data_IF_465544882717
#
_entry.id   IF_465544882717
#
_cell.length_a   1.000
_cell.length_b   1.000
_cell.length_c   1.000
_cell.angle_alpha   90.00
_cell.angle_beta   90.00
_cell.angle_gamma   90.00
#
_symmetry.space_group_name_H-M   'P 1'
#
loop_
_entity.id
_entity.type
_entity.pdbx_description
1 polymer ?
#
# COMPACT_ATOMS: atom_id res chain seq x y z
N UNK A 1 -5.34 -4.94 51.29
CA UNK A 1 -5.38 -3.91 49.75
C UNK A 1 -6.26 -2.86 50.61
N UNK A 2 -5.43 -1.53 51.24
CA UNK A 2 -6.42 -0.68 51.26
C UNK A 2 -6.72 0.19 50.04
N UNK A 3 -7.80 0.17 49.96
CA UNK A 3 -8.91 0.82 48.27
C UNK A 3 -8.14 2.54 48.71
N UNK A 4 -7.83 3.34 47.94
CA UNK A 4 -8.39 4.99 48.08
C UNK A 4 -9.43 5.32 48.21
N UNK A 5 -10.31 6.47 48.94
CA UNK A 5 -11.44 6.96 49.46
C UNK A 5 -12.20 6.70 48.01
N UNK A 6 -11.67 7.10 47.35
CA UNK A 6 -12.59 7.53 45.63
C UNK A 6 -12.67 6.12 45.00
N UNK A 7 -12.06 5.19 45.13
CA UNK A 7 -12.14 4.02 44.25
C UNK A 7 -13.07 3.19 45.03
N UNK A 8 -13.67 3.13 46.81
CA UNK A 8 -14.15 2.27 47.29
C UNK A 8 -15.42 2.37 46.73
N UNK A 9 -16.13 3.30 46.43
CA UNK A 9 -17.64 4.10 45.89
C UNK A 9 -17.78 2.97 44.72
N UNK A 10 -17.12 2.56 44.09
CA UNK A 10 -17.08 1.91 42.70
C UNK A 10 -17.48 -0.01 42.74
N UNK A 11 -16.62 -0.14 44.18
CA UNK A 11 -16.38 -1.99 44.45
C UNK A 11 -17.74 -2.00 45.23
N UNK A 12 -18.00 -1.38 46.50
CA UNK A 12 -18.65 -1.32 47.43
C UNK A 12 -20.18 -0.86 47.30
N UNK A 13 -21.24 -1.25 46.62
CA UNK A 13 -22.23 -0.18 46.53
C UNK A 13 -23.26 -0.56 48.07
N UNK A 14 -22.74 0.64 48.93
CA UNK A 14 -23.18 0.50 49.81
C UNK A 14 -24.96 0.67 49.81
N UNK A 15 -25.69 0.03 50.54
CA UNK A 15 -27.06 0.59 50.71
C UNK A 15 -27.27 2.08 50.87
N UNK A 16 -28.05 2.80 49.78
CA UNK A 16 -28.44 3.92 50.24
C UNK A 16 -29.28 4.11 52.03
N UNK A 17 -28.49 5.43 52.79
CA UNK A 17 -29.29 5.39 54.11
C UNK A 17 -30.13 6.31 54.29
N UNK A 18 -30.51 6.73 52.91
CA UNK A 18 -31.22 8.22 52.64
C UNK A 18 -32.48 7.14 51.06
N UNK A 19 -33.42 7.21 51.37
CA UNK A 19 -34.82 7.11 50.61
C UNK A 19 -35.38 5.63 51.39
N UNK A 20 -35.19 5.07 52.28
CA UNK A 20 -35.95 4.47 52.82
C UNK A 20 -37.31 4.49 53.56
N UNK A 21 -37.47 5.88 53.78
CA UNK A 21 -38.91 6.66 54.80
C UNK A 21 -39.90 7.37 53.86
N UNK A 22 -41.00 7.64 54.49
CA UNK A 22 -41.91 8.51 53.69
C UNK A 22 -41.62 10.31 54.34
N UNK A 23 -40.97 10.17 55.58
CA UNK A 23 -40.85 11.75 55.80
C UNK A 23 -39.57 12.38 55.53
N UNK A 24 -38.81 12.28 54.29
CA UNK A 24 -37.22 12.09 54.08
C UNK A 24 -37.21 14.01 53.53
N UNK A 25 -38.21 14.44 52.86
CA UNK A 25 -38.84 15.76 52.43
C UNK A 25 -38.28 17.07 53.23
N UNK A 26 -38.82 16.21 54.84
CA UNK A 26 -38.83 17.47 56.11
C UNK A 26 -37.38 17.97 56.74
N UNK A 27 -36.18 16.95 56.04
CA UNK A 27 -35.00 17.10 56.35
C UNK A 27 -34.19 18.12 55.41
N UNK A 28 -33.20 19.29 55.69
CA UNK A 28 -32.98 19.99 55.02
C UNK A 28 -31.44 19.46 54.61
N UNK A 29 -31.50 19.05 53.03
CA UNK A 29 -30.33 18.56 52.43
C UNK A 29 -29.26 18.81 52.53
N UNK A 30 -28.40 17.56 52.38
CA UNK A 30 -26.47 17.68 53.03
C UNK A 30 -26.17 17.34 51.82
N UNK A 31 -24.75 18.56 51.77
CA UNK A 31 -23.96 18.10 50.59
C UNK A 31 -22.80 16.65 50.99
N UNK A 32 -22.32 16.66 52.18
CA UNK A 32 -21.71 15.88 52.53
C UNK A 32 -22.45 14.26 52.72
N UNK A 33 -23.58 13.96 53.25
CA UNK A 33 -23.96 12.88 53.45
C UNK A 33 -24.78 12.84 52.22
N UNK A 34 -25.69 13.58 51.21
CA UNK A 34 -25.97 13.03 50.10
C UNK A 34 -25.66 13.01 48.71
N UNK A 35 -24.48 13.45 48.55
CA UNK A 35 -23.59 13.86 47.38
C UNK A 35 -22.53 13.81 47.74
N UNK A 36 -21.98 13.80 48.79
CA UNK A 36 -20.37 13.35 48.53
C UNK A 36 -20.05 12.11 49.48
N UNK A 37 -20.82 11.48 50.28
CA UNK A 37 -20.43 10.07 50.98
C UNK A 37 -21.37 8.94 50.22
N UNK A 38 -22.59 9.44 49.55
CA UNK A 38 -23.27 8.67 48.56
C UNK A 38 -23.87 9.63 47.26
N UNK A 39 -24.04 8.61 46.29
CA UNK A 39 -24.60 9.12 44.65
C UNK A 39 -26.02 10.15 45.47
N UNK A 40 -26.39 11.06 45.04
CA UNK A 40 -27.62 11.73 44.74
C UNK A 40 -28.13 12.18 43.34
N UNK A 41 -29.32 12.23 43.41
CA UNK A 41 -29.96 12.33 42.81
C UNK A 41 -30.15 14.32 42.02
N UNK A 42 -30.42 14.79 40.83
CA UNK A 42 -30.46 15.94 40.62
C UNK A 42 -31.14 17.18 41.32
N UNK A 43 -32.48 16.35 41.67
CA UNK A 43 -33.45 17.20 42.48
C UNK A 43 -32.90 16.91 44.22
N UNK A 44 -32.13 15.95 44.55
CA UNK A 44 -31.66 16.07 46.06
C UNK A 44 -30.10 17.16 45.87
N UNK A 45 -29.91 17.32 44.63
CA UNK A 45 -28.47 18.13 44.62
C UNK A 45 -29.23 20.12 44.82
N UNK A 46 -29.90 19.75 44.30
CA UNK A 46 -31.25 21.35 43.74
C UNK A 46 -31.39 21.89 45.54
N UNK A 47 -31.87 20.89 46.28
CA UNK A 47 -32.45 21.01 47.52
C UNK A 47 -31.03 21.53 48.47
N UNK A 48 -29.54 20.95 48.37
CA UNK A 48 -28.82 21.72 48.50
C UNK A 48 -28.15 22.97 48.30
N UNK A 49 -28.33 23.38 46.63
CA UNK A 49 -27.91 24.64 46.55
C UNK A 49 -28.69 25.55 45.72
N UNK A 50 -28.97 26.59 46.11
CA UNK A 50 -30.35 27.46 45.65
C UNK A 50 -29.75 28.01 44.44
N UNK A 51 -28.73 27.63 43.62
CA UNK A 51 -28.62 28.16 42.46
C UNK A 51 -28.28 26.85 41.31
N UNK A 52 -29.19 26.76 40.25
CA UNK A 52 -29.00 25.67 39.31
C UNK A 52 -27.28 25.77 38.38
N UNK A 53 -26.69 26.87 38.54
CA UNK A 53 -25.26 26.98 38.12
C UNK A 53 -24.00 26.11 39.26
N UNK A 54 -24.89 25.76 40.72
CA UNK A 54 -24.28 25.39 41.56
C UNK A 54 -24.72 23.95 41.62
N UNK A 55 -25.56 23.44 41.59
CA UNK A 55 -26.13 22.34 41.70
C UNK A 55 -25.21 21.45 40.20
N UNK A 56 -25.58 22.10 39.17
CA UNK A 56 -24.61 20.74 38.09
C UNK A 56 -23.04 21.13 38.31
N UNK A 57 -22.76 21.85 39.01
CA UNK A 57 -20.93 21.52 39.34
C UNK A 57 -20.83 19.96 40.52
N UNK A 58 -21.84 19.41 40.89
CA UNK A 58 -21.92 17.88 41.85
C UNK A 58 -21.81 16.75 41.12
N UNK A 59 -21.89 17.18 39.55
CA UNK A 59 -22.09 16.19 38.54
C UNK A 59 -20.82 15.13 38.71
N UNK A 60 -19.71 15.63 39.66
CA UNK A 60 -18.12 15.03 39.75
C UNK A 60 -18.40 15.15 37.85
N UNK A 61 -16.54 16.02 37.74
CA UNK A 61 -15.97 15.80 36.59
C UNK A 61 -15.77 14.52 35.66
N UNK A 62 -16.52 14.72 34.41
CA UNK A 62 -16.70 13.45 34.34
C UNK A 62 -15.07 13.15 32.83
N UNK A 63 -14.26 14.15 33.11
CA UNK A 63 -12.79 14.04 32.37
C UNK A 63 -12.12 13.28 33.64
N UNK A 64 -12.15 12.91 34.68
CA UNK A 64 -11.62 12.13 35.76
C UNK A 64 -12.12 10.83 35.99
N UNK A 65 -11.52 9.94 35.63
CA UNK A 65 -10.02 9.99 34.99
C UNK A 65 -10.30 9.83 33.15
N UNK A 66 -9.59 10.72 32.27
CA UNK A 66 -9.71 11.57 31.19
C UNK A 66 -9.93 10.02 30.20
N UNK A 67 -11.66 10.26 29.80
CA UNK A 67 -12.00 9.31 29.00
C UNK A 67 -11.22 9.35 27.30
N UNK A 68 -10.72 10.55 26.99
CA UNK A 68 -10.37 10.68 25.94
C UNK A 68 -8.74 10.20 25.53
N UNK A 69 -8.87 9.52 24.17
CA UNK A 69 -7.65 9.39 23.74
C UNK A 69 -6.76 9.54 22.88
N UNK A 70 -5.43 9.06 22.81
CA UNK A 70 -4.55 9.42 21.79
C UNK A 70 -4.35 11.33 21.20
N UNK A 71 -4.08 11.76 22.49
CA UNK A 71 -3.31 12.86 22.99
C UNK A 71 -4.52 13.98 22.96
N UNK A 72 -6.13 13.45 23.03
CA UNK A 72 -7.06 14.42 22.71
C UNK A 72 -7.59 15.26 24.01
N UNK A 73 -8.24 16.33 24.04
CA UNK A 73 -8.35 17.57 25.26
C UNK A 73 -10.18 17.19 26.06
N UNK A 74 -9.68 16.76 27.08
CA UNK A 74 -11.25 16.98 27.43
C UNK A 74 -11.88 17.56 27.95
N UNK A 75 -13.28 18.06 27.89
CA UNK A 75 -13.92 19.35 27.98
C UNK A 75 -15.48 18.67 28.89
N UNK A 76 -15.66 18.91 30.48
CA UNK A 76 -16.27 18.38 31.07
C UNK A 76 -17.33 19.38 30.95
N UNK A 77 -19.12 18.41 31.05
CA UNK A 77 -20.36 19.28 30.64
C UNK A 77 -21.57 18.89 31.49
N UNK A 78 -22.25 18.96 31.56
CA UNK A 78 -23.62 18.75 32.15
C UNK A 78 -23.84 17.24 32.11
N UNK A 79 -23.68 16.06 33.12
CA UNK A 79 -23.71 14.88 33.22
C UNK A 79 -22.81 14.34 31.76
N UNK A 80 -22.13 15.14 31.48
CA UNK A 80 -21.13 14.28 29.80
C UNK A 80 -20.26 14.73 29.36
N UNK A 81 -19.29 14.44 29.02
CA UNK A 81 -17.87 15.07 28.44
C UNK A 81 -17.61 15.33 27.06
N UNK A 82 -17.01 16.15 26.73
CA UNK A 82 -16.71 16.22 25.18
C UNK A 82 -15.28 16.43 25.02
N UNK A 83 -14.82 15.23 23.92
CA UNK A 83 -13.28 14.90 23.57
C UNK A 83 -13.23 15.91 22.47
N UNK A 84 -12.00 17.11 22.34
CA UNK A 84 -11.56 17.48 21.28
C UNK A 84 -10.44 16.44 20.66
N UNK A 85 -10.59 16.04 19.83
CA UNK A 85 -9.76 15.36 18.99
C UNK A 85 -8.68 15.73 18.29
N UNK A 86 -7.57 15.37 18.64
CA UNK A 86 -6.65 15.86 18.05
C UNK A 86 -6.87 15.43 16.17
N UNK A 87 -6.25 15.63 14.90
CA UNK A 87 -6.50 15.74 13.96
C UNK A 87 -5.96 14.19 13.41
N UNK A 88 -6.68 13.56 12.36
CA UNK A 88 -7.14 11.91 11.93
C UNK A 88 -7.15 11.24 13.13
N UNK A 89 -8.13 12.11 14.50
CA UNK A 89 -9.04 10.97 15.66
C UNK A 89 -10.71 11.74 15.37
N UNK A 90 -10.99 10.55 15.56
CA UNK A 90 -12.94 10.87 15.89
C UNK A 90 -13.46 9.87 16.50
N UNK A 91 -14.62 9.57 16.60
CA UNK A 91 -15.37 8.93 17.85
C UNK A 91 -15.28 9.61 18.97
N UNK A 92 -16.03 9.10 19.96
CA UNK A 92 -16.38 9.57 21.02
C UNK A 92 -15.44 10.17 22.56
N UNK A 93 -14.32 9.39 22.43
CA UNK A 93 -13.63 9.23 23.11
C UNK A 93 -11.62 9.50 22.08
N UNK A 94 -12.46 9.51 20.94
CA UNK A 94 -11.27 10.12 19.90
C UNK A 94 -10.08 8.95 19.83
N UNK A 95 -11.24 7.64 19.53
CA UNK A 95 -10.02 6.06 19.59
C UNK A 95 -9.86 5.78 18.13
N UNK A 96 -11.06 6.32 17.43
CA UNK A 96 -10.58 6.18 15.84
C UNK A 96 -10.01 6.88 14.88
N UNK A 97 -8.64 6.10 14.58
CA UNK A 97 -7.69 6.70 13.74
C UNK A 97 -7.94 6.89 12.27
N UNK A 98 -7.75 8.25 11.78
CA UNK A 98 -8.61 8.29 10.52
C UNK A 98 -7.46 8.90 9.58
N UNK A 99 -5.93 9.11 10.35
CA UNK A 99 -4.59 9.71 9.52
C UNK A 99 -4.12 8.63 8.37
N UNK A 100 -3.09 9.36 7.21
CA UNK A 100 -3.07 8.49 6.18
C UNK A 100 -2.11 7.62 6.73
N UNK A 101 -1.81 7.03 7.90
CA UNK A 101 -1.04 5.90 8.56
C UNK A 101 -2.09 4.85 8.57
N UNK A 102 -3.29 4.93 8.81
CA UNK A 102 -4.26 3.53 9.13
C UNK A 102 -5.37 3.75 7.82
N UNK A 103 -5.03 2.71 6.94
CA UNK A 103 -6.12 2.35 5.77
C UNK A 103 -5.85 3.88 5.11
N UNK A 104 -5.16 3.96 4.83
CA UNK A 104 -4.75 5.65 3.98
C UNK A 104 -5.47 6.81 3.82
N UNK A 105 -5.96 6.70 5.62
CA UNK A 105 -6.73 8.21 5.53
C UNK A 105 -8.13 7.80 4.84
N UNK A 106 -8.24 6.23 4.28
CA UNK A 106 -10.17 6.18 3.99
C UNK A 106 -9.82 6.85 2.34
N UNK A 107 -8.36 7.46 1.54
CA UNK A 107 -8.30 7.44 0.14
C UNK A 107 -8.29 5.83 -0.22
N UNK A 108 -8.97 6.42 -1.94
CA UNK A 108 -8.70 5.08 -2.88
C UNK A 108 -7.54 4.92 -3.34
N UNK A 109 -7.24 6.09 -3.36
CA UNK A 109 -5.21 6.34 -3.98
C UNK A 109 -4.78 7.33 -3.36
N UNK A 110 -4.25 8.30 -3.30
CA UNK A 110 -3.20 9.51 -2.82
C UNK A 110 -3.96 9.73 -1.14
N UNK A 111 -2.78 9.73 -0.15
CA UNK A 111 -3.78 10.70 0.77
C UNK A 111 -2.90 11.26 1.27
N UNK A 112 -2.65 12.46 1.56
CA UNK A 112 -1.90 13.90 2.27
C UNK A 112 -2.24 14.44 3.09
N UNK A 113 -1.63 14.70 4.12
CA UNK A 113 -1.99 15.51 5.35
C UNK A 113 -1.95 17.44 4.91
N UNK A 114 -3.32 17.73 4.69
CA UNK A 114 -3.06 19.22 4.65
C UNK A 114 -3.40 20.25 5.51
N UNK A 115 -2.22 21.42 5.97
CA UNK A 115 -2.12 21.99 7.10
C UNK A 115 -3.81 22.21 7.69
N UNK A 116 -3.59 22.48 9.05
CA UNK A 116 -2.80 21.52 9.41
C UNK A 116 -2.95 20.40 9.24
N UNK A 117 -4.04 19.85 9.43
CA UNK A 117 -4.40 18.62 9.85
C UNK A 117 -5.61 17.90 8.94
N UNK A 118 -6.35 17.79 7.70
CA UNK A 118 -7.46 17.04 7.37
C UNK A 118 -6.82 16.31 6.45
N UNK A 119 -6.83 14.89 6.42
CA UNK A 119 -6.94 14.31 4.91
C UNK A 119 -7.47 14.59 3.90
N UNK A 120 -6.88 14.83 3.31
CA UNK A 120 -7.03 15.19 1.50
C UNK A 120 -6.62 14.03 0.85
N UNK A 121 -7.58 13.42 0.25
CA UNK A 121 -7.29 12.74 -0.93
C UNK A 121 -7.18 13.39 -2.46
N UNK A 122 -6.48 12.05 -3.08
CA UNK A 122 -6.19 12.67 -4.83
C UNK A 122 -6.33 11.15 -5.35
N UNK A 123 -6.67 11.72 -6.62
CA UNK A 123 -6.42 10.18 -7.22
C UNK A 123 -5.23 10.17 -8.78
N UNK A 124 -5.38 9.05 -9.17
CA UNK A 124 -4.06 8.56 -10.18
C UNK A 124 -4.47 9.10 -11.42
N UNK A 125 -4.17 9.71 -12.67
CA UNK A 125 -4.08 10.17 -13.83
C UNK A 125 -5.53 9.16 -14.56
N UNK A 126 -5.92 9.93 -14.75
CA UNK A 126 -7.74 9.38 -15.81
C UNK A 126 -8.63 8.87 -14.91
N UNK A 127 -8.62 9.64 -13.72
CA UNK A 127 -9.47 9.81 -12.11
C UNK A 127 -10.19 10.90 -11.81
N UNK A 128 -10.78 10.81 -11.68
CA UNK A 128 -11.82 12.12 -10.23
C UNK A 128 -11.72 11.43 -8.96
N UNK A 129 -11.89 12.77 -8.10
CA UNK A 129 -12.30 12.36 -6.90
C UNK A 129 -13.72 12.12 -6.70
N UNK A 130 -14.55 11.57 -6.02
CA UNK A 130 -16.13 11.35 -5.87
C UNK A 130 -16.40 12.56 -4.83
N UNK A 131 -17.68 12.54 -5.04
CA UNK A 131 -18.30 13.86 -3.72
C UNK A 131 -18.02 13.28 -2.49
N UNK A 132 -18.04 12.08 -2.22
CA UNK A 132 -17.17 11.69 -0.87
C UNK A 132 -16.05 12.29 -0.04
N UNK A 133 -15.39 12.57 -1.23
CA UNK A 133 -13.98 13.44 -0.82
C UNK A 133 -12.76 11.89 -0.97
N UNK A 134 -12.97 11.26 -1.16
CA UNK A 134 -12.22 9.73 -0.65
C UNK A 134 -12.26 8.37 -2.03
N UNK A 135 -13.52 8.58 -2.26
CA UNK A 135 -13.23 7.76 -3.81
C UNK A 135 -12.94 8.27 -4.81
N UNK A 136 -12.44 7.24 -5.79
CA UNK A 136 -11.44 7.86 -7.33
C UNK A 136 -12.48 6.89 -8.12
N UNK A 137 -13.07 7.50 -9.61
CA UNK A 137 -13.55 7.27 -10.05
C UNK A 137 -13.13 7.32 -11.88
N UNK A 138 -13.21 6.76 -12.25
CA UNK A 138 -12.53 7.01 -13.74
C UNK A 138 -13.17 7.91 -14.62
N UNK A 139 -12.65 8.27 -14.88
CA UNK A 139 -12.61 9.82 -15.67
C UNK A 139 -12.74 9.69 -17.25
N UNK A 140 -12.14 8.76 -17.83
CA UNK A 140 -11.53 8.62 -19.05
C UNK A 140 -11.90 7.08 -19.17
N UNK A 141 -12.05 6.53 -20.39
CA UNK A 141 -12.27 5.13 -20.72
C UNK A 141 -10.84 4.28 -20.54
N UNK A 142 -10.05 4.34 -20.36
CA UNK A 142 -9.09 3.51 -20.56
C UNK A 142 -8.15 4.59 -19.36
N UNK A 143 -8.50 4.34 -18.09
CA UNK A 143 -7.56 5.30 -16.98
C UNK A 143 -6.15 4.15 -16.73
N UNK A 144 -5.54 5.04 -16.15
CA UNK A 144 -3.96 4.07 -15.57
C UNK A 144 -4.54 3.23 -14.59
N UNK A 145 -3.41 2.01 -14.98
CA UNK A 145 -3.26 0.95 -14.04
C UNK A 145 -4.71 0.07 -13.57
N UNK A 146 -5.90 0.31 -15.04
CA UNK A 146 -7.06 -0.63 -15.19
C UNK A 146 -6.85 -1.30 -16.12
N UNK A 147 -7.35 -2.84 -15.60
CA UNK A 147 -7.33 -3.86 -16.70
C UNK A 147 -9.30 -3.78 -17.11
N UNK A 148 -9.40 -3.28 -18.89
CA UNK A 148 -10.61 -2.93 -19.49
C UNK A 148 -10.90 -4.22 -20.42
N UNK A 149 -9.92 -5.50 -20.87
CA UNK A 149 -10.45 -6.01 -21.60
C UNK A 149 -11.24 -7.10 -20.72
N UNK A 150 -12.60 -7.62 -21.47
CA UNK A 150 -13.31 -8.83 -21.40
C UNK A 150 -12.68 -9.87 -20.87
N UNK A 151 -12.02 -10.51 -21.75
CA UNK A 151 -11.70 -11.99 -21.16
C UNK A 151 -11.00 -11.70 -19.69
N UNK A 152 -9.97 -10.93 -19.63
CA UNK A 152 -9.14 -10.51 -18.32
C UNK A 152 -9.60 -10.10 -17.00
N UNK A 153 -11.21 -9.29 -17.17
CA UNK A 153 -12.58 -8.87 -16.16
C UNK A 153 -12.84 -10.42 -15.37
N UNK A 154 -12.87 -11.28 -15.84
CA UNK A 154 -13.64 -12.49 -15.45
C UNK A 154 -12.57 -13.30 -14.41
N UNK A 155 -11.30 -12.94 -14.01
CA UNK A 155 -10.14 -13.08 -12.89
C UNK A 155 -10.28 -12.22 -12.64
N UNK A 156 -10.97 -11.08 -12.31
CA UNK A 156 -11.35 -9.90 -11.11
C UNK A 156 -12.37 -10.23 -10.49
N UNK A 157 -12.21 -11.11 -9.81
CA UNK A 157 -13.60 -11.51 -8.89
C UNK A 157 -13.41 -10.66 -7.03
N UNK A 158 -12.40 -10.23 -7.15
CA UNK A 158 -11.54 -9.87 -5.74
C UNK A 158 -10.52 -8.73 -5.85
N UNK A 159 -10.59 -7.76 -5.31
CA UNK A 159 -8.62 -7.11 -5.18
C UNK A 159 -8.24 -7.51 -4.34
N UNK A 160 -6.79 -7.76 -4.54
CA UNK A 160 -5.49 -8.68 -3.92
C UNK A 160 -5.41 -8.00 -2.88
N UNK A 161 -5.22 -6.54 -2.79
CA UNK A 161 -4.59 -6.03 -1.98
C UNK A 161 -6.02 -4.90 -1.21
N UNK A 162 -6.20 -4.80 0.00
CA UNK A 162 -7.25 -3.86 0.50
C UNK A 162 -6.44 -3.11 1.63
N UNK A 163 -6.51 -1.57 1.71
CA UNK A 163 -5.75 -1.01 2.80
C UNK A 163 -6.02 -1.51 4.23
N UNK A 164 -7.42 -2.15 4.45
CA UNK A 164 -7.91 -3.09 5.69
C UNK A 164 -6.99 -3.59 6.46
N UNK A 165 -5.58 -4.35 5.73
CA UNK A 165 -4.55 -4.76 6.55
C UNK A 165 -3.39 -4.36 6.61
N UNK A 166 -3.61 -2.57 6.63
CA UNK A 166 -2.82 -1.59 6.66
C UNK A 166 -2.40 -1.27 8.04
N UNK A 167 -1.96 -1.65 8.64
CA UNK A 167 -1.82 -1.03 10.28
C UNK A 167 -0.32 -0.70 9.98
N UNK A 168 -0.12 0.31 10.29
CA UNK A 168 1.34 1.02 9.50
C UNK A 168 1.52 1.74 11.24
N UNK A 169 2.36 0.60 12.18
CA UNK A 169 2.92 0.61 13.20
C UNK A 169 3.91 1.66 12.92
N UNK A 170 4.30 2.85 13.20
CA UNK A 170 5.60 3.69 12.89
C UNK A 170 6.04 3.20 14.07
N UNK A 171 6.90 2.25 13.56
CA UNK A 171 8.47 1.41 14.13
C UNK A 171 9.33 1.81 12.99
N UNK A 172 9.84 2.85 12.75
CA UNK A 172 11.31 2.65 11.74
C UNK A 172 11.51 4.94 11.97
N UNK A 173 11.83 4.96 13.45
CA UNK A 173 12.52 5.83 13.94
C UNK A 173 13.77 5.34 14.99
N UNK A 174 14.70 5.30 14.21
CA UNK A 174 16.26 4.93 14.82
C UNK A 174 16.96 3.51 14.43
N UNK A 175 17.47 3.36 13.25
CA UNK A 175 18.73 2.98 13.26
C UNK A 175 19.76 3.57 14.08
N UNK A 176 19.69 3.15 15.35
CA UNK A 176 20.92 3.23 15.95
C UNK A 176 20.78 2.12 17.41
N UNK A 177 21.86 1.29 17.76
CA UNK A 177 22.23 0.28 18.61
C UNK A 177 21.31 -0.98 19.25
N UNK A 178 22.63 -1.43 18.79
CA UNK A 178 22.62 -3.40 19.02
C UNK A 178 22.41 -3.93 20.45
N UNK A 179 22.29 -4.89 20.41
CA UNK A 179 22.40 -5.83 21.46
C UNK A 179 20.87 -6.00 22.30
N UNK A 180 19.98 -7.35 22.52
CA UNK A 180 20.74 -8.73 23.10
C UNK A 180 19.57 -9.55 22.77
N UNK A 181 19.82 -11.10 22.70
CA UNK A 181 19.41 -12.36 22.29
C UNK A 181 18.33 -12.44 23.02
N UNK A 182 17.09 -13.04 22.40
CA UNK A 182 16.15 -14.71 23.38
C UNK A 182 15.00 -15.25 22.60
N UNK A 183 16.11 -16.68 23.19
CA UNK A 183 15.27 -17.99 22.19
C UNK A 183 13.68 -18.02 23.03
N UNK A 184 12.85 -18.37 21.95
CA UNK A 184 11.60 -19.35 22.44
C UNK A 184 11.45 -20.17 21.45
N UNK A 185 11.24 -21.28 22.26
CA UNK A 185 10.74 -22.65 21.25
C UNK A 185 9.11 -23.11 20.95
N UNK A 186 9.13 -24.06 19.98
CA UNK A 186 8.09 -24.56 19.35
C UNK A 186 7.34 -24.83 20.08
N UNK A 187 5.79 -24.50 20.05
CA UNK A 187 5.11 -25.68 20.25
C UNK A 187 4.22 -25.70 18.68
N UNK A 188 3.96 -26.80 18.49
CA UNK A 188 2.49 -27.44 17.36
C UNK A 188 1.79 -28.21 18.03
N UNK A 189 0.40 -27.58 17.14
CA UNK A 189 -0.43 -28.52 17.14
C UNK A 189 -2.02 -28.88 16.00
N UNK A 190 -2.22 -30.08 15.75
CA UNK A 190 -2.28 -30.47 13.99
C UNK A 190 -3.99 -29.81 13.39
N UNK A 191 -4.44 -29.30 12.61
CA UNK A 191 -5.14 -29.25 12.22
C UNK A 191 -5.70 -29.95 10.53
N UNK A 192 -6.16 -30.91 10.48
CA UNK A 192 -6.75 -32.05 9.74
C UNK A 192 -6.75 -31.43 7.89
N UNK A 193 -5.90 -31.93 7.10
CA UNK A 193 -6.14 -31.82 5.45
C UNK A 193 -6.73 -32.79 4.96
N UNK A 194 -7.85 -31.74 4.42
CA UNK A 194 -8.77 -32.16 3.33
C UNK A 194 -7.60 -31.67 2.27
N UNK A 195 -7.31 -33.00 1.55
CA UNK A 195 -6.21 -33.00 0.26
C UNK A 195 -7.45 -32.87 -0.71
N UNK A 196 -7.54 -31.91 -1.17
CA UNK A 196 -7.86 -31.88 -2.95
C UNK A 196 -6.58 -32.19 -3.84
N UNK A 197 -7.10 -32.48 -5.12
CA UNK A 197 -6.02 -32.89 -6.00
C UNK A 197 -5.53 -31.50 -6.85
N UNK A 198 -4.18 -31.50 -6.26
CA UNK A 198 -3.47 -30.34 -7.00
C UNK A 198 -3.34 -31.15 -9.11
N UNK A 199 -4.09 -30.53 -9.37
CA UNK A 199 -3.72 -30.55 -10.68
C UNK A 199 -3.09 -29.97 -11.29
N UNK A 200 -1.35 -30.80 -11.37
CA UNK A 200 -0.70 -29.78 -12.37
C UNK A 200 -0.53 -29.63 -13.65
N UNK A 201 -0.76 -28.09 -13.90
CA UNK A 201 -0.85 -27.78 -15.03
C UNK A 201 0.52 -27.01 -14.72
N UNK A 202 1.45 -27.34 -16.20
CA UNK A 202 2.57 -26.92 -15.79
C UNK A 202 2.96 -25.23 -15.99
N UNK A 203 3.52 -24.46 -15.23
CA UNK A 203 3.98 -23.10 -15.42
C UNK A 203 5.31 -22.95 -15.92
N UNK A 204 5.56 -21.89 -16.77
CA UNK A 204 6.59 -21.07 -16.70
C UNK A 204 6.81 -19.47 -17.22
N UNK A 205 6.33 -19.12 -16.38
CA UNK A 205 8.39 -18.28 -15.34
C UNK A 205 8.10 -19.41 -14.55
N UNK A 206 9.64 -18.93 -14.28
CA UNK A 206 9.97 -19.91 -13.28
C UNK A 206 9.15 -19.83 -11.80
N UNK A 207 7.64 -20.70 -11.92
CA UNK A 207 6.77 -20.66 -10.80
C UNK A 207 5.66 -19.83 -11.45
N UNK A 208 5.87 -18.99 -12.37
CA UNK A 208 4.65 -17.90 -13.11
C UNK A 208 3.49 -18.56 -13.59
N UNK A 209 2.58 -18.05 -14.35
CA UNK A 209 1.50 -18.45 -14.99
C UNK A 209 0.68 -17.60 -16.11
N UNK A 210 0.88 -18.78 -17.57
CA UNK A 210 0.10 -17.84 -18.86
C UNK A 210 -0.84 -16.34 -18.26
N UNK A 211 -0.57 -15.37 -18.76
CA UNK A 211 -1.20 -14.12 -18.63
C UNK A 211 -3.08 -14.75 -19.59
N UNK A 212 -3.68 -13.85 -19.25
CA UNK A 212 -4.88 -13.45 -20.20
C UNK A 212 -4.45 -12.71 -20.94
N UNK A 213 -4.87 -12.36 -22.40
CA UNK A 213 -4.84 -11.86 -22.87
C UNK A 213 -5.83 -10.50 -22.29
N UNK A 214 -4.92 -9.18 -22.54
CA UNK A 214 -5.00 -8.26 -21.90
C UNK A 214 -4.77 -7.91 -20.15
N UNK A 215 -4.66 -9.22 -19.92
CA UNK A 215 -4.11 -8.93 -18.70
C UNK A 215 -3.18 -7.85 -17.91
N UNK A 216 -2.12 -7.25 -18.64
CA UNK A 216 -1.38 -7.07 -18.44
C UNK A 216 -1.50 -5.85 -19.78
N UNK A 217 -2.47 -4.59 -19.81
CA UNK A 217 -2.50 -4.07 -20.71
C UNK A 217 -1.04 -2.84 -20.52
N UNK A 218 -0.35 -2.57 -20.11
CA UNK A 218 0.88 -2.23 -19.92
C UNK A 218 1.93 -2.48 -19.65
N UNK A 219 2.04 -3.54 -20.37
CA UNK A 219 3.23 -4.22 -20.89
C UNK A 219 3.44 -3.63 -22.09
N UNK A 220 5.01 -3.49 -22.20
CA UNK A 220 5.86 -3.11 -23.61
C UNK A 220 6.85 -4.54 -24.06
N UNK A 221 6.58 -4.67 -25.38
CA UNK A 221 7.69 -5.97 -25.68
C UNK A 221 8.71 -4.95 -26.73
N UNK A 222 9.53 -4.94 -26.33
CA UNK A 222 11.34 -4.38 -26.95
C UNK A 222 11.76 -5.05 -27.89
N UNK A 223 11.30 -4.68 -29.51
CA UNK A 223 12.34 -5.38 -30.18
C UNK A 223 13.04 -4.55 -30.84
N UNK A 224 13.96 -5.50 -31.53
CA UNK A 224 15.48 -4.82 -32.39
C UNK A 224 14.98 -5.17 -33.91
N UNK A 225 16.09 -4.36 -34.47
CA UNK A 225 15.75 -4.24 -35.52
C UNK A 225 15.66 -5.54 -36.79
N UNK A 226 16.10 -6.44 -35.91
CA UNK A 226 15.99 -7.92 -37.02
C UNK A 226 13.98 -8.57 -36.00
N UNK A 227 13.56 -7.84 -35.42
CA UNK A 227 12.51 -8.52 -34.93
C UNK A 227 12.59 -9.37 -33.44
N UNK A 228 13.54 -9.47 -33.09
CA UNK A 228 14.19 -10.29 -31.78
C UNK A 228 13.79 -9.32 -30.73
N UNK A 229 12.87 -10.03 -29.98
CA UNK A 229 12.68 -9.40 -28.46
C UNK A 229 13.71 -9.91 -27.51
N UNK A 230 14.39 -8.86 -26.84
CA UNK A 230 15.60 -8.45 -25.98
C UNK A 230 15.23 -8.33 -24.41
N UNK A 231 14.01 -7.19 -24.23
CA UNK A 231 13.56 -6.90 -23.03
C UNK A 231 12.00 -6.03 -22.77
N UNK A 232 11.71 -6.39 -21.15
CA UNK A 232 10.29 -5.63 -21.33
C UNK A 232 10.33 -3.94 -21.08
N UNK A 233 9.58 -3.26 -21.49
CA UNK A 233 9.38 -2.04 -21.26
C UNK A 233 7.52 -1.73 -20.14
N UNK A 234 7.29 -0.52 -19.72
CA UNK A 234 5.89 -0.18 -19.27
C UNK A 234 5.87 1.14 -19.92
N UNK A 235 3.86 1.11 -20.31
CA UNK A 235 3.52 2.33 -20.78
C UNK A 235 2.87 2.90 -19.64
N UNK A 236 3.82 4.66 -19.43
CA UNK A 236 3.19 5.65 -18.56
C UNK A 236 2.28 6.94 -19.07
N UNK A 237 2.51 6.81 -20.57
CA UNK A 237 1.51 7.52 -21.06
C UNK A 237 1.81 7.29 -22.35
N UNK A 238 0.77 8.07 -23.35
CA UNK A 238 0.60 7.82 -24.61
C UNK A 238 1.65 7.96 -25.71
N UNK A 239 3.03 8.52 -25.14
CA UNK A 239 3.53 8.51 -25.96
C UNK A 239 5.48 8.40 -25.05
N UNK A 240 5.31 8.16 -24.03
CA UNK A 240 6.27 7.14 -22.77
C UNK A 240 6.59 6.17 -22.77
N UNK A 241 7.50 5.57 -22.61
CA UNK A 241 7.68 4.12 -21.83
C UNK A 241 8.86 4.11 -20.82
N UNK A 242 8.45 3.62 -20.01
CA UNK A 242 10.33 2.97 -18.74
C UNK A 242 10.24 2.07 -19.31
N UNK A 243 11.70 1.44 -18.94
CA UNK A 243 12.50 0.77 -18.92
C UNK A 243 14.04 0.67 -18.29
N UNK A 244 14.51 -0.47 -18.23
CA UNK A 244 15.74 -0.52 -17.97
C UNK A 244 16.74 0.28 -18.44
N UNK A 245 17.95 0.88 -17.97
CA UNK A 245 19.11 1.69 -19.29
C UNK A 245 20.01 0.77 -19.57
N UNK A 246 20.16 -0.46 -19.12
CA UNK A 246 21.10 -1.67 -19.27
C UNK A 246 20.49 -2.44 -20.73
N UNK A 247 19.03 -2.43 -21.31
CA UNK A 247 18.64 -2.70 -22.04
C UNK A 247 18.91 -2.46 -23.24
N UNK A 248 19.52 -0.84 -23.27
CA UNK A 248 19.62 0.16 -24.22
C UNK A 248 20.87 0.36 -24.56
N UNK A 249 21.46 0.27 -26.02
CA UNK A 249 22.58 1.20 -26.20
C UNK A 249 22.29 2.14 -27.36
N UNK A 250 23.64 2.88 -27.30
CA UNK A 250 23.42 4.11 -28.34
C UNK A 250 23.18 3.83 -29.76
N UNK A 251 22.38 4.49 -30.17
CA UNK A 251 22.26 4.08 -31.79
C UNK A 251 21.58 2.53 -32.27
N UNK A 252 21.19 2.40 -30.93
CA UNK A 252 20.03 1.03 -30.87
C UNK A 252 18.44 1.73 -31.79
N UNK A 253 18.34 0.92 -33.02
CA UNK A 253 17.07 0.65 -33.65
C UNK A 253 15.79 0.29 -33.00
N UNK A 254 15.06 0.43 -32.05
CA UNK A 254 13.98 0.03 -30.74
C UNK A 254 12.84 0.01 -31.08
N UNK A 255 11.90 -0.88 -31.73
CA UNK A 255 10.76 -0.53 -32.14
C UNK A 255 10.08 -1.75 -30.77
N UNK A 256 9.23 -0.67 -30.10
CA UNK A 256 8.14 -0.91 -28.67
C UNK A 256 7.11 -1.49 -29.49
N UNK A 257 6.43 -2.88 -29.26
CA UNK A 257 5.17 -3.24 -29.22
C UNK A 257 4.17 -3.17 -27.78
N UNK A 258 3.22 -2.78 -28.38
CA UNK A 258 2.57 -2.48 -27.12
C UNK A 258 0.92 -3.67 -27.60
N UNK A 259 0.63 -3.91 -26.11
CA UNK A 259 -0.86 -4.83 -26.50
C UNK A 259 -0.16 -6.32 -26.86
N UNK A 260 1.17 -6.94 -27.36
CA UNK A 260 1.35 -7.94 -27.40
C UNK A 260 0.86 -9.20 -26.32
N UNK A 261 0.83 -10.16 -26.96
CA UNK A 261 0.29 -11.32 -26.08
C UNK A 261 1.13 -12.39 -26.47
N UNK A 262 1.09 -13.20 -27.25
CA UNK A 262 1.68 -14.25 -28.30
C UNK A 262 2.69 -13.94 -29.06
N UNK A 263 4.29 -13.71 -29.11
CA UNK A 263 4.95 -13.58 -30.03
C UNK A 263 5.35 -13.89 -31.12
N UNK A 264 4.80 -15.32 -31.35
CA UNK A 264 4.46 -16.00 -32.52
C UNK A 264 3.19 -15.76 -33.20
N UNK A 265 1.81 -14.87 -32.92
CA UNK A 265 1.13 -14.66 -33.58
C UNK A 265 0.89 -12.96 -33.36
N UNK A 266 0.36 -12.30 -34.79
CA UNK A 266 -0.20 -11.14 -34.74
C UNK A 266 -1.86 -11.29 -35.02
N UNK A 267 -2.00 -10.77 -33.67
CA UNK A 267 -4.00 -10.79 -33.40
C UNK A 267 -4.64 -9.01 -33.34
N UNK A 268 -4.28 -8.61 -34.26
CA UNK A 268 -4.24 -7.38 -34.37
C UNK A 268 -4.55 -6.23 -33.22
N UNK A 269 -4.55 -6.69 -31.65
CA UNK A 269 -4.02 -5.72 -30.91
C UNK A 269 -2.96 -5.08 -30.56
N UNK A 270 -2.20 -5.35 -31.02
CA UNK A 270 -0.39 -5.07 -31.04
C UNK A 270 -0.23 -3.63 -31.81
N UNK A 271 0.18 -2.73 -31.36
CA UNK A 271 1.12 -1.43 -31.58
C UNK A 271 2.32 -1.08 -31.20
N UNK A 272 2.90 -0.99 -32.84
CA UNK A 272 4.03 -0.57 -33.08
C UNK A 272 4.48 0.75 -33.46
N UNK A 273 5.21 0.69 -32.41
CA UNK A 273 5.82 1.88 -32.37
C UNK A 273 7.45 2.30 -32.41
N UNK A 274 7.85 3.29 -33.06
CA UNK A 274 9.14 3.40 -33.16
C UNK A 274 9.85 4.39 -32.05
N UNK A 275 11.10 3.74 -31.26
CA UNK A 275 11.64 4.97 -30.27
C UNK A 275 12.83 5.97 -31.10
N UNK A 276 12.04 7.28 -31.22
CA UNK A 276 13.09 8.10 -31.42
C UNK A 276 13.73 8.98 -30.48
N UNK A 277 13.56 8.60 -28.96
CA UNK A 277 14.35 8.97 -28.28
C UNK A 277 14.70 8.21 -27.24
N UNK A 278 16.03 7.81 -26.85
CA UNK A 278 16.61 7.01 -25.42
C UNK A 278 17.25 8.18 -24.83
N UNK A 279 16.24 7.98 -23.59
CA UNK A 279 16.77 8.59 -22.54
C UNK A 279 17.24 8.32 -21.14
N UNK A 280 18.23 7.39 -20.68
CA UNK A 280 18.81 6.99 -19.79
C UNK A 280 19.08 7.71 -18.56
N UNK A 281 18.69 7.55 -17.17
CA UNK A 281 18.93 8.64 -16.11
C UNK A 281 20.11 9.14 -16.37
N UNK A 282 20.54 10.25 -16.07
CA UNK A 282 21.46 11.48 -16.19
C UNK A 282 23.32 10.67 -15.21
N UNK A 283 22.90 10.03 -14.56
CA UNK A 283 24.00 9.46 -13.36
C UNK A 283 24.37 7.74 -13.83
N UNK A 284 23.69 7.23 -14.81
CA UNK A 284 23.40 5.98 -15.18
C UNK A 284 24.38 5.68 -16.00
N UNK A 285 25.79 4.60 -15.66
CA UNK A 285 26.82 4.81 -15.81
C UNK A 285 27.63 3.06 -16.34
N UNK A 286 27.03 2.37 -17.61
CA UNK A 286 27.26 1.35 -17.77
C UNK A 286 28.56 0.40 -17.41
N UNK A 287 29.58 1.26 -17.67
CA UNK A 287 31.37 1.01 -17.27
C UNK A 287 31.26 1.12 -16.27
N UNK A 288 31.43 1.94 -15.29
CA UNK A 288 31.46 1.85 -13.74
C UNK A 288 30.35 1.05 -12.82
N UNK A 289 29.14 0.79 -13.42
CA UNK A 289 28.30 -0.04 -12.41
C UNK A 289 27.03 0.00 -13.39
N UNK A 290 26.48 -1.14 -14.37
CA UNK A 290 25.64 -1.10 -15.22
C UNK A 290 24.31 -1.23 -14.27
N UNK A 291 23.91 -1.57 -13.22
CA UNK A 291 22.94 -1.38 -12.22
C UNK A 291 22.44 -0.39 -11.82
N UNK A 292 23.48 0.74 -11.36
CA UNK A 292 23.14 2.00 -10.42
C UNK A 292 22.64 2.86 -10.88
N UNK A 293 21.14 3.15 -11.19
CA UNK A 293 20.52 4.08 -11.92
C UNK A 293 19.90 3.48 -13.09
N UNK A 294 19.66 2.08 -12.74
CA UNK A 294 19.02 1.36 -14.39
C UNK A 294 17.90 1.45 -14.46
N UNK A 295 17.34 2.39 -14.94
CA UNK A 295 16.45 3.34 -15.68
C UNK A 295 16.37 3.87 -16.59
N UNK A 296 15.15 3.98 -17.51
CA UNK A 296 15.34 4.67 -19.00
C UNK A 296 14.36 5.20 -19.41
N UNK A 297 13.78 6.30 -20.12
CA UNK A 297 12.71 6.82 -20.79
C UNK A 297 13.14 6.96 -22.44
N UNK A 298 11.33 6.16 -22.78
CA UNK A 298 12.04 5.87 -24.21
C UNK A 298 10.72 6.81 -24.52
N UNK A 299 10.89 8.07 -25.82
CA UNK A 299 9.85 8.32 -26.53
C UNK A 299 9.23 7.82 -27.88
N UNK A 300 8.03 7.61 -27.90
CA UNK A 300 7.48 7.15 -29.43
C UNK A 300 7.53 8.38 -30.15
N UNK A 301 7.86 7.39 -31.92
CA UNK A 301 7.74 8.49 -33.06
C UNK A 301 6.13 8.84 -32.83
N UNK A 302 5.12 7.88 -32.23
CA UNK A 302 3.62 8.77 -32.39
C UNK A 302 2.94 8.05 -31.10
N UNK A 303 2.10 9.09 -30.63
CA UNK A 303 1.16 8.42 -29.66
C UNK A 303 0.56 6.92 -30.04
N UNK A 304 0.33 6.23 -28.61
CA UNK A 304 -0.70 4.91 -28.43
C UNK A 304 -2.06 5.21 -28.60
N UNK A 305 -2.80 4.57 -29.38
CA UNK A 305 -3.98 4.50 -29.30
C UNK A 305 -4.66 3.86 -27.87
N UNK A 306 -4.87 4.33 -26.90
CA UNK A 306 -5.20 3.29 -25.43
C UNK A 306 -6.54 3.12 -26.16
N UNK A 307 -6.55 1.55 -25.78
CA UNK A 307 -7.92 0.21 -25.92
C UNK A 307 -7.83 -0.47 -24.56
N UNK A 308 -8.53 -1.45 -25.17
CA UNK A 308 -8.75 -2.52 -23.83
C UNK A 308 -7.65 -3.40 -23.41
N UNK A 309 -6.74 -3.29 -24.29
CA UNK A 309 -5.23 -4.17 -24.10
C UNK A 309 -3.93 -3.28 -24.46
N UNK A 310 -4.04 -1.70 -24.54
CA UNK A 310 -2.94 -0.77 -24.37
C UNK A 310 -3.67 0.34 -23.59
N UNK A 311 -2.86 0.17 -22.33
CA UNK A 311 -3.52 1.22 -21.33
C UNK A 311 -2.10 1.27 -20.63
N UNK A 312 -1.63 2.85 -19.72
CA UNK A 312 -0.96 3.03 -18.98
C UNK A 312 -1.13 2.74 -17.78
N UNK A 313 0.12 2.28 -17.12
CA UNK A 313 0.53 2.04 -16.08
C UNK A 313 0.26 3.14 -14.83
N UNK A 314 -0.70 2.99 -14.05
CA UNK A 314 -0.55 4.33 -12.72
C UNK A 314 1.13 4.38 -12.08
N UNK A 315 1.50 5.54 -11.69
CA UNK A 315 2.64 6.26 -10.72
C UNK A 315 2.01 7.15 -9.95
N UNK A 316 2.27 6.56 -8.61
CA UNK A 316 2.18 6.98 -7.53
C UNK A 316 3.42 8.02 -7.05
N UNK A 317 2.69 8.27 -5.96
CA UNK A 317 3.67 9.29 -4.61
C UNK A 317 4.85 8.70 -4.55
N UNK A 318 5.76 9.27 -3.93
CA UNK A 318 7.13 8.43 -3.14
C UNK A 318 6.31 7.90 -2.12
N UNK A 319 5.62 8.24 -1.42
CA UNK A 319 5.10 7.62 -0.15
C UNK A 319 4.11 6.94 -0.20
N UNK A 320 3.19 7.36 -1.33
CA UNK A 320 2.28 5.57 -1.24
C UNK A 320 2.87 4.63 -2.38
N UNK A 321 3.84 5.24 -3.25
CA UNK A 321 4.73 3.87 -3.65
C UNK A 321 5.32 3.07 -2.83
N UNK A 322 5.89 3.72 -2.01
CA UNK A 322 7.24 2.90 -1.09
C UNK A 322 5.96 2.11 -0.17
N UNK A 323 5.05 2.76 0.27
CA UNK A 323 4.16 1.84 1.16
C UNK A 323 3.73 0.05 0.66
N UNK A 324 2.79 0.91 -0.47
CA UNK A 324 2.61 -0.35 -1.62
C UNK A 324 4.14 -1.97 -1.70
N UNK A 325 5.01 -0.76 -1.94
CA UNK A 325 6.67 -1.68 -2.34
C UNK A 325 6.10 -2.40 -0.62
N UNK A 326 6.32 -1.98 0.08
CA UNK A 326 6.26 -2.99 1.51
C UNK A 326 5.23 -4.04 2.02
N UNK A 327 3.38 -3.62 2.00
CA UNK A 327 2.72 -4.11 2.47
C UNK A 327 1.92 -4.79 1.08
N UNK A 328 2.30 -4.78 -0.12
CA UNK A 328 1.41 -4.91 -1.29
C UNK A 328 2.16 -6.38 -1.77
N UNK A 329 2.00 -7.17 -2.46
CA UNK A 329 1.81 -8.24 -2.62
C UNK A 329 2.43 -7.77 -4.66
N UNK A 330 3.56 -8.11 -4.95
CA UNK A 330 3.97 -7.61 -6.05
C UNK A 330 3.52 -8.33 -7.32
N UNK A 331 3.51 -7.96 -8.74
CA UNK A 331 3.23 -8.93 -9.48
C UNK A 331 4.14 -8.86 -10.94
N UNK A 332 4.78 -9.26 -11.21
CA UNK A 332 5.86 -8.84 -12.62
C UNK A 332 6.01 -9.73 -13.85
N UNK A 333 5.72 -9.08 -14.64
CA UNK A 333 5.44 -9.57 -16.11
C UNK A 333 6.27 -9.37 -17.07
N UNK A 334 6.69 -10.64 -18.40
CA UNK A 334 7.08 -10.72 -19.57
C UNK A 334 7.21 -11.79 -20.06
N UNK A 335 8.37 -11.62 -21.34
CA UNK A 335 8.59 -12.94 -22.44
C UNK A 335 9.68 -13.55 -22.23
N UNK A 336 10.11 -13.33 -20.53
CA UNK A 336 11.81 -13.72 -20.72
C UNK A 336 11.65 -15.24 -20.09
N UNK A 337 12.69 -15.92 -19.62
CA UNK A 337 13.12 -17.11 -19.98
C UNK A 337 12.55 -17.61 -18.76
N UNK A 338 11.97 -19.08 -19.38
CA UNK A 338 10.67 -19.43 -18.48
C UNK A 338 11.73 -20.36 -17.25
N UNK A 339 13.03 -20.67 -17.46
CA UNK A 339 13.97 -20.96 -16.24
C UNK A 339 15.32 -20.45 -16.75
N UNK A 340 16.73 -20.66 -15.68
CA UNK A 340 17.86 -20.47 -16.11
C UNK A 340 18.32 -21.03 -17.37
N UNK A 341 18.71 -19.62 -18.60
CA UNK A 341 19.18 -20.08 -19.85
C UNK A 341 18.37 -20.95 -20.71
N UNK A 342 17.22 -20.88 -20.53
CA UNK A 342 15.96 -21.49 -21.25
C UNK A 342 15.12 -20.49 -22.57
N UNK A 343 14.64 -20.74 -23.10
CA UNK A 343 13.84 -19.98 -24.60
C UNK A 343 12.93 -19.13 -23.87
N UNK A 344 12.79 -18.17 -24.29
CA UNK A 344 11.41 -17.04 -23.53
C UNK A 344 10.30 -17.55 -24.30
N UNK A 345 9.85 -17.47 -23.20
CA UNK A 345 7.89 -17.58 -23.17
C UNK A 345 7.86 -17.04 -25.04
N UNK A 346 6.51 -17.83 -25.23
CA UNK A 346 5.48 -17.31 -26.37
C UNK A 346 4.33 -15.99 -26.28
N UNK A 347 3.66 -16.90 -24.62
CA UNK A 347 2.89 -16.38 -24.26
C UNK A 347 3.20 -15.44 -22.79
N UNK A 348 2.82 -13.88 -22.75
CA UNK A 348 3.35 -13.35 -22.03
C UNK A 348 2.65 -14.08 -19.92
N UNK A 349 3.93 -13.82 -19.59
CA UNK A 349 4.07 -14.94 -18.36
C UNK A 349 3.93 -13.56 -17.40
N UNK A 350 2.89 -14.18 -16.07
CA UNK A 350 2.41 -13.24 -15.15
C UNK A 350 3.27 -14.39 -13.71
N UNK A 351 3.71 -13.22 -12.58
CA UNK A 351 4.33 -13.93 -11.77
C UNK A 351 4.30 -13.47 -10.05
N UNK A 352 3.71 -13.81 -9.42
CA UNK A 352 3.16 -12.98 -8.35
C UNK A 352 5.08 -12.94 -7.00
N UNK A 353 5.21 -12.04 -6.56
CA UNK A 353 6.29 -12.52 -5.77
C UNK A 353 6.27 -11.23 -4.89
N UNK A 354 6.79 -11.73 -3.55
CA UNK A 354 6.81 -10.41 -2.36
C UNK A 354 8.15 -9.74 -2.21
N UNK A 355 7.99 -9.07 -1.43
CA UNK A 355 8.94 -7.52 -1.23
C UNK A 355 9.53 -8.60 0.03
N UNK A 356 10.85 -8.18 -0.20
CA UNK A 356 11.68 -9.08 0.77
C UNK A 356 12.73 -7.47 1.25
N UNK A 357 12.67 -7.66 2.78
CA UNK A 357 13.14 -6.89 3.20
C UNK A 357 14.63 -6.53 3.32
N UNK A 358 15.40 -5.59 3.22
CA UNK A 358 16.47 -5.05 3.32
C UNK A 358 17.58 -5.72 3.86
N UNK A 359 17.67 -6.51 4.89
CA UNK A 359 18.77 -6.84 5.40
C UNK A 359 18.37 -8.45 4.68
N UNK A 360 17.34 -9.02 4.95
CA UNK A 360 17.54 -10.28 3.79
C UNK A 360 18.23 -9.87 2.60
N UNK A 361 17.29 -9.16 1.66
CA UNK A 361 17.86 -8.89 0.28
C UNK A 361 19.50 -8.50 0.80
N UNK A 362 20.29 -8.14 1.50
CA UNK A 362 21.78 -7.72 1.44
C UNK A 362 22.50 -8.75 1.98
N UNK A 363 22.07 -9.60 3.05
CA UNK A 363 22.17 -11.17 3.04
C UNK A 363 22.25 -11.55 1.95
N UNK A 364 21.93 -12.10 1.11
CA UNK A 364 21.53 -12.73 0.04
C UNK A 364 22.45 -13.03 -1.47
N UNK A 365 23.16 -11.50 -1.73
CA UNK A 365 24.06 -11.80 -2.48
C UNK A 365 25.78 -11.25 -1.58
N UNK A 366 26.30 -11.18 -2.60
CA UNK A 366 28.00 -10.63 -1.95
C UNK A 366 28.16 -9.19 -3.20
N UNK A 367 27.26 -8.66 -3.89
CA UNK A 367 26.74 -7.84 -4.93
C UNK A 367 26.10 -6.54 -4.04
N UNK A 368 26.79 -4.98 -3.71
CA UNK A 368 26.12 -4.15 -2.80
C UNK A 368 24.54 -3.89 -3.61
N UNK A 369 23.66 -4.01 -2.50
CA UNK A 369 22.23 -3.23 -2.61
C UNK A 369 22.13 -2.25 -2.49
N UNK A 370 21.84 -1.23 -3.68
CA UNK A 370 22.02 -0.03 -3.12
C UNK A 370 20.35 0.68 -2.69
N UNK A 371 20.10 2.22 -2.17
CA UNK A 371 19.15 2.21 -1.68
C UNK A 371 17.90 2.62 -2.79
N UNK A 372 18.34 2.86 -4.10
CA UNK A 372 17.28 2.67 -5.48
C UNK A 372 17.24 1.51 -5.70
N UNK A 373 17.19 0.48 -5.06
CA UNK A 373 17.44 -0.75 -5.48
C UNK A 373 16.12 -1.92 -4.44
N UNK A 374 15.68 -2.49 -5.00
CA UNK A 374 15.23 -3.98 -4.08
C UNK A 374 14.95 -5.39 -3.98
N UNK A 375 14.84 -6.26 -3.56
CA UNK A 375 14.61 -7.32 -3.75
C UNK A 375 13.14 -8.07 -3.41
N UNK A 376 13.03 -9.00 -4.51
CA UNK A 376 11.48 -9.53 -4.37
C UNK A 376 11.90 -11.28 -4.95
N UNK A 377 11.23 -11.89 -3.93
CA UNK A 377 11.35 -13.45 -4.75
C UNK A 377 10.88 -13.95 -3.34
N UNK A 378 10.84 -15.17 -3.29
CA UNK A 378 10.55 -16.12 -2.47
C UNK A 378 12.29 -17.05 -2.09
N UNK A 379 12.24 -17.50 -0.73
CA UNK A 379 13.66 -17.68 0.22
C UNK A 379 13.62 -18.95 -0.66
N UNK A 380 12.57 -20.06 -0.54
CA UNK A 380 13.02 -21.10 -1.26
C UNK A 380 13.40 -21.17 -2.52
N UNK A 381 13.33 -20.32 -2.89
CA UNK A 381 13.67 -20.00 -4.70
C UNK A 381 12.24 -21.20 -5.65
N UNK A 382 12.89 -21.16 -6.71
CA UNK A 382 11.38 -21.80 -7.17
C UNK A 382 10.82 -21.39 -8.21
N UNK A 383 11.05 -19.57 -7.80
CA UNK A 383 10.10 -18.75 -8.52
C UNK A 383 10.83 -17.31 -8.78
N UNK A 384 10.76 -16.94 -10.06
CA UNK A 384 11.50 -15.67 -10.61
C UNK A 384 11.60 -15.00 -11.73
N UNK A 385 11.88 -13.76 -11.58
CA UNK A 385 12.17 -13.13 -13.34
C UNK A 385 13.65 -13.59 -13.73
N UNK A 386 13.69 -13.83 -15.51
CA UNK A 386 14.76 -13.93 -15.66
C UNK A 386 14.94 -13.58 -17.16
N UNK A 387 16.23 -13.84 -17.79
CA UNK A 387 16.86 -13.17 -18.82
C UNK A 387 15.42 -13.08 -19.56
N UNK A 388 15.59 -11.68 -20.30
CA UNK A 388 14.13 -11.25 -21.37
C UNK A 388 13.23 -10.52 -20.78
N UNK A 389 12.88 -10.34 -19.23
CA UNK A 389 12.35 -9.79 -18.67
C UNK A 389 12.56 -8.50 -17.97
N UNK A 390 13.94 -8.60 -18.49
CA UNK A 390 14.62 -7.12 -17.78
C UNK A 390 14.17 -5.40 -18.86
N UNK A 391 13.51 -4.49 -17.65
CA UNK A 391 12.84 -3.69 -18.09
C UNK A 391 11.49 -4.10 -17.47
N UNK A 392 10.90 -4.75 -17.80
CA UNK A 392 9.68 -5.15 -17.45
C UNK A 392 9.02 -5.06 -16.12
N UNK A 393 7.70 -4.58 -16.12
CA UNK A 393 7.22 -4.03 -14.95
C UNK A 393 7.33 -5.11 -13.85
N UNK A 394 7.31 -4.25 -12.26
CA UNK A 394 7.13 -4.50 -11.08
C UNK A 394 5.92 -4.19 -10.80
N UNK A 395 4.74 -4.40 -10.85
CA UNK A 395 3.57 -3.71 -10.61
C UNK A 395 3.15 -4.31 -9.13
N UNK A 396 2.25 -3.19 -7.98
CA UNK A 396 1.16 -3.83 -6.73
C UNK A 396 -0.38 -2.91 -7.23
N UNK A 397 -1.31 -4.12 -6.97
CA UNK A 397 -2.40 -3.82 -7.42
C UNK A 397 -3.08 -3.42 -6.10
N UNK A 398 -3.96 -2.37 -5.53
CA UNK A 398 -4.38 -2.12 -4.38
C UNK A 398 -5.96 -1.32 -5.26
N UNK A 399 -7.06 -1.88 -4.18
CA UNK A 399 -8.38 -1.68 -4.94
C UNK A 399 -8.70 -1.76 -6.22
N UNK A 400 -8.35 -2.35 -6.78
CA UNK A 400 -8.76 -2.59 -8.18
C UNK A 400 -7.90 -1.87 -9.64
N UNK A 401 -6.93 -1.16 -8.86
CA UNK A 401 -5.96 0.24 -9.31
C UNK A 401 -4.71 -0.46 -9.36
N UNK A 402 -4.06 -0.68 -11.00
CA UNK A 402 -2.71 -1.08 -10.57
C UNK A 402 -1.26 0.30 -10.63
N UNK A 403 -0.66 -0.33 -9.88
CA UNK A 403 0.68 1.26 -10.03
C UNK A 403 2.12 0.56 -10.02
N UNK A 404 2.79 1.11 -10.86
CA UNK A 404 4.48 0.77 -11.14
C UNK A 404 5.12 1.27 -9.75
N UNK A 405 5.71 0.00 -9.44
CA UNK A 405 6.73 0.33 -8.15
C UNK A 405 8.10 -0.02 -8.01
N UNK A 406 8.12 -1.08 -8.89
CA UNK A 406 9.19 -1.17 -9.46
C UNK A 406 9.70 -1.28 -11.00
N UNK A 407 11.06 -1.60 -12.20
CA UNK A 407 11.66 -2.10 -12.90
C UNK A 407 12.05 -3.27 -12.76
N UNK A 408 12.22 -4.40 -13.77
CA UNK A 408 13.15 -5.75 -13.88
C UNK A 408 14.28 -5.10 -14.41
N UNK A 409 15.72 -5.47 -13.15
CA UNK A 409 16.81 -5.09 -13.72
C UNK A 409 17.85 -5.95 -13.52
N UNK A 410 17.79 -6.62 -12.50
CA UNK A 410 18.98 -8.25 -12.32
C UNK A 410 18.66 -9.57 -11.44
N UNK A 411 19.21 -10.14 -11.81
CA UNK A 411 19.52 -11.59 -10.59
C UNK A 411 20.71 -12.21 -10.83
N UNK A 412 20.74 -12.89 -9.51
CA UNK A 412 21.95 -14.32 -9.48
C UNK A 412 21.13 -15.21 -9.68
N UNK A 413 21.17 -16.12 -11.15
CA UNK A 413 20.54 -17.01 -11.62
C UNK A 413 19.20 -17.02 -11.02
N UNK A 414 18.36 -17.44 -12.34
CA UNK A 414 16.84 -17.31 -11.86
C UNK A 414 16.88 -18.30 -11.46
N UNK A 415 15.40 -18.19 -10.42
CA UNK A 415 14.98 -19.00 -9.10
C UNK A 415 15.83 -19.74 -8.34
N UNK A 416 17.29 -19.39 -7.97
CA UNK A 416 17.73 -20.02 -6.79
C UNK A 416 17.58 -19.96 -5.15
N UNK A 417 17.65 -21.05 -5.01
CA UNK A 417 17.12 -20.92 -3.28
C UNK A 417 18.17 -19.54 -2.52
N UNK A 418 17.46 -19.22 -1.41
CA UNK A 418 18.19 -18.09 -1.27
C UNK A 418 18.64 -16.77 -2.06
N UNK A 419 18.10 -16.73 -2.88
CA UNK A 419 18.75 -15.62 -4.20
C UNK A 419 17.24 -15.00 -4.71
N UNK A 420 17.17 -13.53 -4.88
CA UNK A 420 16.23 -12.52 -5.04
C UNK A 420 16.49 -12.00 -6.72
N UNK A 421 15.14 -11.66 -7.17
CA UNK A 421 15.11 -10.52 -8.46
C UNK A 421 15.66 -9.31 -7.53
N UNK A 422 16.24 -8.52 -8.22
CA UNK A 422 16.38 -7.07 -7.96
C UNK A 422 16.09 -6.30 -8.65
N UNK A 423 15.23 -5.23 -8.49
CA UNK A 423 14.16 -4.18 -8.96
C UNK A 423 14.87 -2.50 -8.93
N UNK A 424 14.92 -1.95 -9.97
CA UNK A 424 15.16 -0.50 -9.50
C UNK A 424 13.86 -0.11 -8.57
N UNK A 425 14.04 0.66 -7.71
CA UNK A 425 12.85 1.64 -7.04
C UNK A 425 12.12 2.72 -7.83
N UNK A 426 10.98 2.80 -8.15
CA UNK A 426 10.54 3.50 -9.25
C UNK A 426 10.26 4.80 -8.35
N UNK A 427 9.77 4.81 -7.34
CA UNK A 427 9.89 5.83 -6.10
C UNK A 427 10.88 6.94 -5.99
N UNK A 428 12.04 6.35 -6.18
CA UNK A 428 13.33 7.35 -6.29
C UNK A 428 13.64 8.39 -7.48
N UNK A 429 12.68 7.76 -8.49
CA UNK A 429 12.99 8.57 -9.74
C UNK A 429 11.54 9.41 -10.47
N UNK A 430 10.61 9.43 -9.17
CA UNK A 430 9.18 10.12 -10.06
C UNK A 430 9.51 11.63 -10.42
N UNK A 431 10.58 12.52 -9.85
CA UNK A 431 10.74 13.89 -10.01
C UNK A 431 11.24 13.61 -11.54
N UNK A 432 12.05 12.89 -11.85
CA UNK A 432 12.74 12.83 -13.08
C UNK A 432 12.04 12.27 -13.85
N UNK A 433 10.96 11.04 -14.01
CA UNK A 433 9.86 10.73 -14.44
C UNK A 433 8.89 12.14 -15.10
N UNK A 434 8.43 12.66 -13.88
CA UNK A 434 7.73 13.79 -13.90
C UNK A 434 8.09 15.08 -15.03
N UNK A 435 9.48 15.51 -15.28
CA UNK A 435 10.19 16.57 -15.55
C UNK A 435 10.36 16.06 -17.03
N UNK A 436 10.14 14.95 -17.69
CA UNK A 436 10.67 14.51 -18.72
C UNK A 436 9.17 14.08 -19.77
N UNK A 437 8.57 13.58 -18.90
CA UNK A 437 7.20 13.17 -19.52
C UNK A 437 6.40 13.98 -19.60
N UNK A 438 5.96 14.94 -18.55
CA UNK A 438 4.48 15.84 -18.58
C UNK A 438 3.57 14.81 -17.79
N UNK A 439 4.35 13.91 -16.93
CA UNK A 439 3.21 13.44 -16.15
C UNK A 439 2.71 14.14 -14.63
N UNK A 440 1.44 14.60 -14.70
CA UNK A 440 1.10 15.54 -13.36
C UNK A 440 1.38 14.95 -12.42
#
# INVERSE_FOLDING_TARGET
>A
VFIGNEEASSVLQRQRRANSNRLEEVIPGNLERECIEEKCSFEEAREVFENTEKTVSINGDQCVPNPCKNGAICKDRVSSYVCWCPAGYEGRNCEIDFTCAIKNGGCKHFCRHDPPQKVVCSCADGYKLHEDGKSCEPAVPYPCGKITAPEAKSKLTRAMNTFDHWNVTFDDQDDDQDEEMDNITETSTPASTKITPIVKTGTRVVGGTDSMRGEVPWQVHLVNSHGVGFCGASIINEKWLVTAAHCLKTGDDVTAVAGEYNTNEEDNTEQWRKVVKILPHPTYNATINQHHNDIALLELDRPLSFNSYVTPICIGNREFTNTLLKHGQGTVSGWGSTFFRGRPATILQVLKVPYVDRPTCLKSTSTTILQNMFCAGFSAGGSDTCGGDSGGPYTVEIEGTWFLTGITSWGEECAKPGKYGIYTRVSKYLKWIKENTRLT
#
